data_IF_038588763602
#
_entry.id   IF_038588763602
#
_cell.length_a   1.000
_cell.length_b   1.000
_cell.length_c   1.000
_cell.angle_alpha   90.00
_cell.angle_beta   90.00
_cell.angle_gamma   90.00
#
_symmetry.space_group_name_H-M   'P 1'
#
loop_
_entity.id
_entity.type
_entity.pdbx_description
1 polymer ?
#
# COMPACT_ATOMS: atom_id res chain seq x y z
N UNK A 1 -11.78 -19.07 15.63
CA UNK A 1 -11.38 -17.35 16.34
C UNK A 1 -11.95 -16.64 15.39
N UNK A 2 -12.13 -15.40 15.75
CA UNK A 2 -12.26 -14.41 15.46
C UNK A 2 -11.20 -13.65 15.29
N UNK A 3 -10.96 -12.80 13.39
CA UNK A 3 -9.50 -12.10 13.11
C UNK A 3 -10.27 -10.63 13.81
N UNK A 4 -11.68 -10.29 13.94
CA UNK A 4 -11.78 -9.15 14.35
C UNK A 4 -11.68 -8.29 15.83
N UNK A 5 -10.64 -6.84 16.11
CA UNK A 5 -10.14 -6.93 17.25
C UNK A 5 -11.62 -5.35 17.93
N UNK A 6 -10.65 -4.79 18.87
CA UNK A 6 -11.95 -4.08 19.49
C UNK A 6 -12.36 -2.76 18.50
N UNK A 7 -13.83 -2.23 18.83
CA UNK A 7 -13.78 -1.02 17.87
C UNK A 7 -12.76 -0.46 18.06
N UNK A 8 -11.99 0.64 19.08
CA UNK A 8 -10.75 1.42 19.35
C UNK A 8 -9.78 0.61 18.53
N UNK A 9 -9.64 -0.55 18.71
CA UNK A 9 -8.13 -1.03 17.66
C UNK A 9 -7.91 -0.75 16.43
N UNK A 10 -9.46 -1.38 15.95
CA UNK A 10 -9.90 -0.95 14.89
C UNK A 10 -9.69 0.39 13.58
N UNK A 11 -10.48 1.61 14.90
CA UNK A 11 -10.36 3.03 14.14
C UNK A 11 -8.89 3.35 14.57
N UNK A 12 -7.90 2.52 15.44
CA UNK A 12 -6.77 2.56 15.15
C UNK A 12 -6.08 2.75 13.79
N UNK A 13 -6.14 1.32 13.68
CA UNK A 13 -5.56 0.96 12.70
C UNK A 13 -6.39 1.46 11.10
N UNK A 14 -7.29 2.34 11.18
CA UNK A 14 -7.91 2.79 9.82
C UNK A 14 -7.14 4.46 9.81
N UNK A 15 -7.06 4.61 11.42
CA UNK A 15 -6.25 6.20 10.94
C UNK A 15 -4.90 5.97 10.79
N UNK A 16 -4.32 4.83 11.15
CA UNK A 16 -2.89 4.70 10.36
C UNK A 16 -2.88 4.48 9.09
N UNK A 17 -3.97 3.22 8.24
CA UNK A 17 -3.71 3.19 6.88
C UNK A 17 -4.08 4.52 5.99
N UNK A 18 -4.59 4.90 6.88
CA UNK A 18 -5.25 6.20 5.92
C UNK A 18 -4.34 7.30 5.71
N UNK A 19 -3.79 7.15 6.92
CA UNK A 19 -2.24 8.24 6.70
C UNK A 19 -1.22 7.75 5.72
N UNK A 20 -1.12 6.47 5.43
CA UNK A 20 -0.36 5.71 4.21
C UNK A 20 -0.45 6.34 3.15
N UNK A 21 -2.21 5.52 3.12
CA UNK A 21 -2.84 6.34 1.92
C UNK A 21 -2.97 7.84 1.32
N UNK A 22 -3.15 8.49 2.68
CA UNK A 22 -2.61 10.13 1.97
C UNK A 22 -1.32 10.60 1.37
N UNK A 23 -0.61 9.78 2.02
CA UNK A 23 1.08 9.93 1.62
C UNK A 23 1.52 9.51 0.17
N UNK A 24 0.28 8.37 -0.26
CA UNK A 24 0.74 8.09 -1.65
C UNK A 24 -0.26 8.62 -2.46
N UNK A 25 -1.08 9.00 -2.36
CA UNK A 25 -1.79 10.01 -3.14
C UNK A 25 -1.23 11.25 -3.40
N UNK A 26 -0.68 12.10 -2.32
CA UNK A 26 0.09 12.82 -2.41
C UNK A 26 1.63 13.18 -3.24
N UNK A 27 2.27 11.80 -3.20
CA UNK A 27 3.22 11.66 -4.29
C UNK A 27 2.67 11.14 -5.90
N UNK A 28 1.82 10.41 -6.16
CA UNK A 28 1.77 9.67 -6.48
C UNK A 28 1.27 10.41 -8.29
N UNK A 29 1.30 11.75 -8.40
CA UNK A 29 1.34 12.44 -9.65
C UNK A 29 2.33 12.55 -10.16
N UNK A 30 3.63 13.00 -9.16
CA UNK A 30 4.71 13.13 -9.74
C UNK A 30 5.80 11.64 -10.31
N UNK A 31 5.27 10.83 -9.30
CA UNK A 31 5.76 9.61 -9.39
C UNK A 31 5.99 8.77 -10.91
N UNK A 32 6.78 7.86 -11.04
CA UNK A 32 7.03 6.68 -12.08
C UNK A 32 6.26 6.25 -12.57
N UNK A 33 5.09 6.05 -13.34
CA UNK A 33 4.59 4.67 -13.76
C UNK A 33 4.71 4.08 -13.56
N UNK A 34 6.07 3.17 -14.06
CA UNK A 34 6.48 2.04 -13.68
C UNK A 34 7.58 2.04 -12.61
N UNK A 35 7.76 1.18 -11.71
CA UNK A 35 8.72 1.43 -10.89
C UNK A 35 10.42 1.05 -11.52
N UNK A 36 10.14 0.12 -12.45
CA UNK A 36 11.39 -0.18 -13.46
C UNK A 36 12.05 -1.60 -12.67
N UNK A 37 11.42 -2.19 -11.83
CA UNK A 37 11.64 -3.21 -11.27
C UNK A 37 11.28 -4.60 -12.01
N UNK A 38 12.60 -5.45 -11.64
CA UNK A 38 12.12 -7.07 -12.84
C UNK A 38 11.47 -7.62 -11.64
N UNK A 39 10.79 -8.63 -11.92
CA UNK A 39 10.25 -9.93 -10.76
C UNK A 39 10.84 -10.46 -9.66
N UNK A 40 12.17 -10.65 -10.32
CA UNK A 40 13.47 -11.04 -9.28
C UNK A 40 13.74 -10.16 -7.88
N UNK A 41 13.99 -8.99 -8.78
CA UNK A 41 14.26 -7.62 -7.46
C UNK A 41 12.92 -7.84 -6.38
N UNK A 42 11.63 -7.92 -6.99
CA UNK A 42 10.25 -7.87 -6.03
C UNK A 42 9.87 -9.02 -4.97
N UNK A 43 10.51 -10.44 -5.52
CA UNK A 43 10.59 -11.42 -5.11
C UNK A 43 11.59 -11.34 -3.68
N UNK A 44 13.02 -10.71 -4.17
CA UNK A 44 13.91 -10.23 -2.98
C UNK A 44 13.33 -9.55 -1.81
N UNK A 45 12.38 -8.63 -1.93
CA UNK A 45 12.08 -7.69 -0.91
C UNK A 45 10.84 -8.19 -0.43
N UNK A 46 10.97 -9.65 -0.32
CA UNK A 46 9.71 -10.62 0.48
C UNK A 46 10.56 -12.09 0.82
N UNK A 47 11.55 -11.71 0.04
CA UNK A 47 12.14 -13.16 0.76
C UNK A 47 12.83 -13.34 2.31
N UNK A 48 12.12 -12.80 2.98
CA UNK A 48 12.46 -13.34 4.56
C UNK A 48 11.79 -14.59 5.33
N UNK A 49 11.69 -14.79 6.22
CA UNK A 49 10.91 -15.79 6.84
C UNK A 49 9.70 -15.14 7.49
N UNK A 50 8.66 -16.07 7.85
CA UNK A 50 7.86 -15.21 8.58
C UNK A 50 8.10 -15.29 10.14
N UNK A 51 7.30 -13.97 10.17
CA UNK A 51 7.84 -13.66 11.98
C UNK A 51 7.27 -15.02 12.73
N UNK A 52 8.45 -14.79 13.64
CA UNK A 52 7.88 -15.99 15.04
C UNK A 52 7.07 -15.40 16.02
N UNK A 53 6.87 -14.10 16.00
CA UNK A 53 5.88 -13.18 16.87
C UNK A 53 4.82 -12.12 16.15
N UNK A 54 3.57 -12.18 16.88
CA UNK A 54 2.49 -10.78 16.29
C UNK A 54 3.27 -9.35 15.84
N UNK A 55 3.40 -8.72 14.73
CA UNK A 55 3.82 -7.52 14.51
C UNK A 55 2.92 -6.26 14.65
N UNK A 56 3.12 -5.32 14.79
CA UNK A 56 2.30 -4.24 15.09
C UNK A 56 2.11 -3.82 13.81
N UNK A 57 1.04 -3.36 13.45
CA UNK A 57 0.23 -2.95 12.29
C UNK A 57 0.83 -2.30 11.78
N UNK A 58 1.41 -0.52 12.08
CA UNK A 58 2.39 0.58 11.87
C UNK A 58 2.97 -0.38 11.31
N UNK A 59 3.82 -1.07 11.70
CA UNK A 59 5.10 -1.45 11.37
C UNK A 59 4.96 -2.16 10.33
N UNK A 60 4.11 -2.92 9.86
CA UNK A 60 3.39 -3.28 8.76
C UNK A 60 3.24 -2.42 7.46
N UNK A 61 2.16 -1.69 7.83
CA UNK A 61 1.83 -0.42 7.19
C UNK A 61 3.13 0.35 6.41
N UNK A 62 3.94 0.45 7.49
CA UNK A 62 5.32 1.42 6.45
C UNK A 62 6.55 0.32 5.80
N UNK A 63 6.38 -1.47 5.79
CA UNK A 63 6.71 -2.07 5.31
C UNK A 63 6.10 -2.46 3.94
N UNK A 64 5.13 -1.73 3.76
CA UNK A 64 3.91 -1.79 2.41
C UNK A 64 4.34 -0.63 1.95
N UNK A 65 4.51 0.40 1.99
CA UNK A 65 4.70 1.67 1.93
C UNK A 65 5.88 1.61 0.89
N UNK A 66 7.05 1.08 1.36
CA UNK A 66 8.77 0.71 1.25
C UNK A 66 8.73 -0.31 0.31
N UNK A 67 7.78 -1.37 0.35
CA UNK A 67 8.30 -2.77 -0.30
C UNK A 67 7.28 -2.88 -1.35
N UNK A 68 6.10 -2.54 -1.20
CA UNK A 68 4.96 -2.49 -2.12
C UNK A 68 4.29 -1.45 -2.77
N UNK A 69 4.02 -0.38 -2.27
CA UNK A 69 3.70 0.57 -2.94
C UNK A 69 4.94 1.58 -4.18
N UNK A 70 6.17 1.51 -3.35
CA UNK A 70 7.12 1.42 -4.24
C UNK A 70 7.29 0.54 -5.23
N UNK A 71 6.89 -0.45 -5.49
CA UNK A 71 6.91 -1.68 -6.73
C UNK A 71 5.95 -1.49 -7.37
N UNK A 72 4.88 -1.03 -7.50
CA UNK A 72 3.69 -1.47 -8.14
C UNK A 72 3.96 -0.42 -9.47
N UNK A 73 3.04 -0.95 -10.71
CA UNK A 73 2.53 -0.16 -11.19
C UNK A 73 1.36 1.63 -10.94
N UNK A 74 1.51 2.17 -10.71
CA UNK A 74 1.35 3.81 -10.44
C UNK A 74 -0.30 3.77 -11.85
N UNK A 75 -1.18 3.25 -12.01
CA UNK A 75 -2.05 3.22 -12.54
C UNK A 75 -3.23 4.08 -11.99
N UNK A 76 -3.60 4.71 -10.80
CA UNK A 76 -4.02 5.56 -10.62
C UNK A 76 -3.95 7.22 -10.34
N UNK A 77 -2.26 7.21 -11.57
CA UNK A 77 -1.42 8.40 -11.74
C UNK A 77 -2.19 8.86 -12.88
N UNK A 78 -1.50 10.49 -12.96
CA UNK A 78 -2.47 11.04 -14.07
C UNK A 78 -1.60 10.83 -15.66
N UNK A 79 -0.26 9.75 -15.42
CA UNK A 79 0.72 9.71 -16.71
C UNK A 79 0.65 8.28 -17.20
N UNK A 80 -0.83 7.42 -16.44
CA UNK A 80 -1.11 5.98 -16.99
C UNK A 80 -2.22 5.74 -17.79
N UNK A 81 -1.68 5.39 -19.31
CA UNK A 81 -2.73 5.41 -20.60
C UNK A 81 -2.92 3.91 -20.55
N UNK A 82 -2.58 3.22 -20.12
CA UNK A 82 -3.02 1.42 -20.82
C UNK A 82 -3.64 0.97 -20.15
N UNK A 83 -4.88 -0.06 -20.75
CA UNK A 83 -5.80 -0.73 -20.59
C UNK A 83 -6.85 0.34 -19.82
N UNK A 84 -7.71 -0.65 -19.14
CA UNK A 84 -8.86 0.21 -18.37
C UNK A 84 -8.84 0.04 -16.69
N UNK A 85 -8.39 1.09 -16.05
CA UNK A 85 -8.11 1.19 -14.82
C UNK A 85 -9.57 1.14 -14.07
N UNK A 86 -9.86 0.68 -12.92
CA UNK A 86 -10.46 1.36 -12.06
C UNK A 86 -10.77 2.47 -11.38
N UNK A 87 -11.44 3.58 -11.50
CA UNK A 87 -11.81 4.57 -10.81
C UNK A 87 -10.71 4.55 -9.57
N UNK A 88 -9.81 5.45 -9.44
CA UNK A 88 -8.73 5.66 -7.92
C UNK A 88 -9.05 6.93 -7.49
N UNK A 89 -10.45 7.34 -7.59
CA UNK A 89 -10.28 8.37 -6.74
C UNK A 89 -10.60 9.12 -5.28
N UNK A 90 -9.95 9.50 -4.66
CA UNK A 90 -10.52 9.90 -2.79
C UNK A 90 -11.54 9.70 -2.48
N UNK A 91 -12.90 9.76 -3.55
CA UNK A 91 -14.13 9.42 -3.02
C UNK A 91 -14.35 8.10 -2.87
N UNK A 92 -13.77 7.26 -3.58
CA UNK A 92 -14.14 5.99 -3.81
C UNK A 92 -13.31 4.95 -2.75
N UNK A 93 -12.32 5.89 -2.39
CA UNK A 93 -11.49 5.38 -1.53
C UNK A 93 -12.17 5.32 0.27
N UNK A 94 -12.80 6.32 0.38
CA UNK A 94 -13.84 6.54 1.64
C UNK A 94 -14.99 6.03 1.71
N UNK A 95 -16.00 5.78 0.60
CA UNK A 95 -16.76 5.11 0.61
C UNK A 95 -17.13 3.77 0.88
#
# INVERSE_FOLDING_TARGET
>A
MSLDVSPQQFKRWIDEAGTLIASHYQEHSEAKVFAGKSPAEVQELLDEPLPDAPQNIGSLLDEVGDKILSTITNSAGPRYFGYITGGGNQVAVLA
#
